data_IF_160219547850
#
_entry.id   IF_160219547850
#
_cell.length_a   1.000
_cell.length_b   1.000
_cell.length_c   1.000
_cell.angle_alpha   90.00
_cell.angle_beta   90.00
_cell.angle_gamma   90.00
#
_symmetry.space_group_name_H-M   'P 1'
#
loop_
_entity.id
_entity.type
_entity.pdbx_description
1 polymer ?
#
# COMPACT_ATOMS: atom_id res chain seq x y z
N UNK A 1 3.10 -2.78 5.01
CA UNK A 1 1.92 -3.62 5.17
C UNK A 1 1.68 -3.88 6.93
N UNK A 2 0.85 -4.26 7.28
CA UNK A 2 0.99 -4.50 9.01
C UNK A 2 0.49 -5.80 9.20
N UNK A 3 -0.09 -6.67 8.06
CA UNK A 3 -0.46 -8.20 7.87
C UNK A 3 0.90 -9.22 8.35
N UNK A 4 0.83 -10.12 8.60
CA UNK A 4 1.64 -11.04 8.61
C UNK A 4 2.49 -11.17 7.71
N UNK A 5 4.14 -11.09 7.49
CA UNK A 5 5.07 -11.84 5.99
C UNK A 5 3.93 -12.48 5.17
N UNK A 6 3.67 -13.84 5.89
CA UNK A 6 3.09 -14.89 5.28
C UNK A 6 1.15 -14.89 5.44
N UNK A 7 0.53 -13.94 5.01
CA UNK A 7 0.21 -13.91 4.87
C UNK A 7 -0.86 -14.25 3.90
N UNK A 8 -2.08 -14.92 4.00
CA UNK A 8 -2.57 -16.07 2.47
C UNK A 8 -3.07 -14.60 1.57
N UNK A 9 -3.13 -14.94 0.48
CA UNK A 9 -3.31 -13.58 -0.73
C UNK A 9 -4.80 -14.17 -1.56
N UNK A 10 -5.65 -13.56 -1.50
CA UNK A 10 -5.62 -12.05 -1.09
C UNK A 10 -6.26 -11.66 0.51
N UNK A 11 -5.13 -10.78 0.94
CA UNK A 11 -5.14 -10.54 2.43
C UNK A 11 -6.79 -9.90 2.96
N UNK A 12 -7.49 -11.03 3.77
CA UNK A 12 -8.44 -10.21 4.69
C UNK A 12 -8.06 -9.56 5.63
N UNK A 13 -9.23 -9.03 6.45
CA UNK A 13 -9.24 -7.98 7.61
C UNK A 13 -8.75 -9.16 8.67
N UNK A 14 -9.27 -10.27 8.98
CA UNK A 14 -8.80 -11.45 9.68
C UNK A 14 -7.77 -11.85 9.65
N UNK A 15 -6.82 -11.40 8.67
CA UNK A 15 -5.37 -11.61 9.11
C UNK A 15 -4.46 -10.97 9.72
N UNK A 16 -4.97 -9.96 10.18
CA UNK A 16 -4.79 -9.32 11.71
C UNK A 16 -3.95 -10.13 12.49
N UNK A 17 -2.74 -9.74 13.19
CA UNK A 17 -2.40 -10.20 14.09
C UNK A 17 -2.40 -12.16 13.93
N UNK A 18 -2.35 -12.58 13.11
CA UNK A 18 -2.20 -14.02 13.01
C UNK A 18 -0.90 -14.87 12.72
N UNK A 19 0.05 -14.01 12.64
CA UNK A 19 1.34 -14.17 12.60
C UNK A 19 2.61 -13.31 12.78
N UNK A 20 3.54 -13.85 12.13
CA UNK A 20 4.86 -12.65 12.51
C UNK A 20 4.56 -11.32 11.07
N UNK A 21 5.47 -10.44 12.04
CA UNK A 21 5.60 -9.66 10.96
C UNK A 21 6.44 -9.66 10.23
N UNK A 22 6.68 -8.45 8.64
CA UNK A 22 7.90 -8.68 8.39
C UNK A 22 8.73 -7.76 9.13
N UNK A 23 10.10 -8.31 9.19
CA UNK A 23 10.76 -8.11 10.85
C UNK A 23 11.43 -6.27 9.92
N UNK A 24 12.03 -6.04 8.99
CA UNK A 24 12.24 -4.52 8.47
C UNK A 24 11.56 -3.22 8.63
N UNK A 25 9.62 -3.61 8.90
CA UNK A 25 8.84 -2.81 8.98
C UNK A 25 7.92 -3.10 9.88
N UNK A 26 8.36 -3.78 11.27
CA UNK A 26 7.99 -4.18 12.62
C UNK A 26 7.43 -2.96 13.45
N UNK A 27 8.70 -2.17 13.73
CA UNK A 27 8.06 -1.04 14.58
C UNK A 27 7.10 -0.45 13.60
N UNK A 28 6.86 -0.02 12.03
CA UNK A 28 5.85 0.56 11.68
C UNK A 28 4.14 0.13 11.67
N UNK A 29 4.37 -1.33 11.14
CA UNK A 29 3.38 -2.00 11.62
C UNK A 29 2.76 -2.33 12.74
N UNK A 30 3.45 -1.80 14.10
CA UNK A 30 3.04 -2.25 15.51
C UNK A 30 2.73 -0.85 16.04
N UNK A 31 3.14 0.10 15.53
CA UNK A 31 2.28 0.91 15.60
C UNK A 31 1.23 1.43 15.21
N UNK A 32 0.88 1.39 13.83
CA UNK A 32 -0.20 1.20 12.93
C UNK A 32 -1.67 0.68 13.57
N UNK A 33 -1.18 -0.99 13.92
CA UNK A 33 -1.97 -2.02 14.60
C UNK A 33 -2.38 -1.54 16.05
N UNK A 34 -1.05 -0.88 16.68
CA UNK A 34 -1.78 -0.11 18.02
C UNK A 34 -2.79 0.80 17.55
N UNK A 35 -2.68 1.93 16.63
CA UNK A 35 -3.48 2.67 16.18
C UNK A 35 -5.05 2.14 16.07
N UNK A 36 -5.07 1.21 15.04
CA UNK A 36 -6.03 0.43 14.90
C UNK A 36 -7.11 -0.11 16.41
N UNK A 37 -6.48 -0.70 16.85
CA UNK A 37 -6.83 -1.59 18.72
C UNK A 37 -7.31 0.25 19.37
N UNK A 38 -6.46 1.04 19.56
CA UNK A 38 -6.78 1.90 20.43
C UNK A 38 -8.14 2.27 19.52
N UNK A 39 -8.25 2.41 18.69
CA UNK A 39 -9.54 3.20 17.92
C UNK A 39 -10.56 2.17 18.55
N UNK A 40 -10.61 0.73 18.31
CA UNK A 40 -11.74 -0.10 18.50
C UNK A 40 -11.74 -0.04 20.48
N UNK A 41 -10.69 0.08 20.80
CA UNK A 41 -10.78 -0.15 22.24
C UNK A 41 -11.86 1.65 22.89
N UNK A 42 -11.75 2.55 22.33
CA UNK A 42 -12.13 4.04 22.10
C UNK A 42 -13.31 3.57 21.79
N UNK A 43 -14.28 2.86 20.73
CA UNK A 43 -15.25 2.33 20.17
C UNK A 43 -16.32 1.92 20.87
N UNK A 44 -15.78 0.89 21.76
CA UNK A 44 -16.39 -0.49 23.00
C UNK A 44 -16.11 0.78 24.02
N UNK A 45 -15.64 1.51 24.39
CA UNK A 45 -15.66 1.83 26.06
C UNK A 45 -16.72 3.21 25.75
N UNK A 46 -16.41 3.94 24.80
CA UNK A 46 -17.07 4.95 24.56
C UNK A 46 -18.38 4.96 23.75
N UNK A 47 -18.66 4.14 22.87
CA UNK A 47 -18.94 4.56 21.84
C UNK A 47 -20.55 4.86 21.99
N UNK A 48 -21.40 4.30 22.87
CA UNK A 48 -22.77 4.08 23.52
C UNK A 48 -22.88 5.64 24.20
N UNK A 49 -21.87 5.68 25.20
CA UNK A 49 -22.11 6.69 26.60
C UNK A 49 -21.84 7.84 26.14
N UNK A 50 -21.02 8.37 24.83
CA UNK A 50 -20.29 9.12 24.33
C UNK A 50 -20.45 9.74 22.65
N UNK A 51 -20.99 8.27 22.10
CA UNK A 51 -21.29 8.48 20.32
C UNK A 51 -19.76 8.76 19.70
N UNK A 52 -18.91 7.82 20.48
CA UNK A 52 -17.72 7.74 19.89
C UNK A 52 -17.85 6.93 18.37
N UNK A 53 -17.42 6.97 17.43
CA UNK A 53 -17.12 6.17 16.12
C UNK A 53 -16.34 6.43 15.62
N UNK A 54 -14.99 5.58 15.63
CA UNK A 54 -13.76 6.08 15.23
C UNK A 54 -13.37 4.70 14.45
N UNK A 55 -13.19 5.41 12.82
CA UNK A 55 -13.17 3.82 11.80
C UNK A 55 -11.94 3.92 11.34
N UNK A 56 -11.31 3.04 10.93
CA UNK A 56 -10.27 2.89 10.52
C UNK A 56 -9.52 1.65 9.13
N UNK A 57 -9.39 2.54 8.25
CA UNK A 57 -9.24 2.06 6.77
C UNK A 57 -7.73 1.56 6.54
N UNK A 58 -7.46 0.34 5.64
CA UNK A 58 -6.29 -0.29 5.63
C UNK A 58 -5.69 -0.08 4.11
N UNK A 59 -5.27 0.77 3.18
CA UNK A 59 -5.16 1.21 1.90
C UNK A 59 -3.99 0.25 1.63
N UNK A 60 -3.83 -0.63 -0.05
CA UNK A 60 -3.07 -1.17 -0.54
C UNK A 60 -1.98 0.21 -0.76
N UNK A 61 -1.01 0.13 -1.58
CA UNK A 61 0.40 0.97 -1.91
C UNK A 61 -0.02 1.98 -2.87
N UNK A 62 -0.16 3.37 -2.06
CA UNK A 62 -0.06 4.63 -2.50
C UNK A 62 0.59 5.75 -3.26
N UNK A 63 -0.14 5.91 -4.30
CA UNK A 63 1.01 6.71 -4.74
C UNK A 63 0.13 7.95 -5.80
N UNK A 64 0.68 9.27 -6.23
CA UNK A 64 0.31 10.63 -6.41
C UNK A 64 0.91 11.76 -5.79
N UNK A 65 0.82 12.67 -6.48
CA UNK A 65 0.97 14.35 -6.13
C UNK A 65 1.45 14.40 -5.19
N UNK A 66 3.05 14.88 -5.02
CA UNK A 66 3.73 15.25 -3.71
C UNK A 66 4.77 13.71 -2.89
N UNK A 67 4.62 12.46 -3.43
CA UNK A 67 4.67 11.68 -3.36
C UNK A 67 6.70 11.65 -2.97
N UNK A 68 7.26 11.05 -2.44
CA UNK A 68 8.58 11.28 -1.90
C UNK A 68 9.35 10.59 -3.31
N UNK A 69 10.26 11.21 -4.23
CA UNK A 69 11.35 10.96 -4.74
C UNK A 69 12.59 10.44 -4.35
N UNK A 70 12.70 10.97 -3.01
CA UNK A 70 14.18 10.60 -2.52
C UNK A 70 14.83 9.12 -3.52
N UNK A 71 15.73 9.48 -3.88
CA UNK A 71 17.19 8.12 -4.55
C UNK A 71 16.79 6.42 -3.80
N UNK A 72 17.01 6.76 -2.88
CA UNK A 72 17.12 5.60 -1.99
C UNK A 72 16.01 5.22 -1.27
N UNK A 73 15.05 6.17 -0.64
CA UNK A 73 14.33 6.33 0.42
C UNK A 73 12.64 6.28 -0.13
N UNK A 74 12.39 6.35 -1.47
CA UNK A 74 10.73 6.53 -2.12
C UNK A 74 10.61 4.92 -2.25
N UNK A 75 9.23 4.97 -2.55
CA UNK A 75 8.36 3.55 -2.75
C UNK A 75 8.47 3.24 -4.14
N UNK A 76 8.17 2.54 -4.70
CA UNK A 76 8.73 1.68 -6.26
C UNK A 76 8.03 2.57 -7.35
N UNK A 77 6.90 3.50 -7.16
CA UNK A 77 6.25 4.08 -8.19
C UNK A 77 7.33 5.36 -8.61
N UNK A 78 7.56 6.29 -7.42
CA UNK A 78 7.75 7.19 -7.39
C UNK A 78 9.57 7.05 -7.83
N UNK A 79 10.01 5.70 -7.24
CA UNK A 79 11.47 5.46 -7.69
C UNK A 79 11.56 5.67 -9.26
N UNK A 80 10.60 4.71 -9.54
CA UNK A 80 11.05 4.19 -11.18
C UNK A 80 10.21 5.79 -11.57
N UNK A 81 9.96 6.34 -12.00
CA UNK A 81 9.10 7.68 -12.49
C UNK A 81 10.35 8.56 -12.33
N UNK A 82 11.48 8.65 -11.12
CA UNK A 82 12.44 9.53 -11.32
C UNK A 82 13.21 8.72 -12.24
N UNK A 83 14.25 7.40 -12.12
CA UNK A 83 14.54 6.47 -12.68
C UNK A 83 14.86 7.10 -14.42
N UNK A 84 13.40 6.67 -14.22
CA UNK A 84 13.28 6.75 -15.93
C UNK A 84 13.18 8.39 -16.74
N UNK A 85 13.25 9.15 -15.48
CA UNK A 85 13.22 10.51 -15.88
C UNK A 85 14.38 11.16 -16.32
N UNK A 86 15.43 10.49 -15.07
CA UNK A 86 17.12 11.15 -15.01
C UNK A 86 17.66 10.17 -16.37
N UNK A 87 16.90 9.21 -16.49
CA UNK A 87 17.34 8.08 -17.56
C UNK A 87 17.33 9.28 -19.04
N UNK A 88 16.08 9.61 -19.24
CA UNK A 88 15.88 10.05 -20.39
C UNK A 88 16.31 11.70 -20.50
N UNK A 89 16.81 12.44 -19.53
CA UNK A 89 17.30 13.44 -19.49
C UNK A 89 18.97 13.49 -19.65
N UNK A 90 19.27 12.35 -19.07
CA UNK A 90 20.74 12.23 -19.54
C UNK A 90 21.32 11.01 -20.65
N UNK A 91 20.22 11.13 -21.65
CA UNK A 91 20.19 10.13 -22.76
C UNK A 91 20.81 8.87 -22.57
N UNK A 92 20.45 8.38 -21.32
CA UNK A 92 21.18 6.68 -21.47
C UNK A 92 20.20 5.96 -21.72
N UNK A 93 21.17 4.87 -22.49
CA UNK A 93 20.34 3.72 -23.28
C UNK A 93 19.72 2.67 -22.55
N UNK A 94 19.93 2.53 -21.11
CA UNK A 94 19.11 1.66 -20.36
C UNK A 94 18.75 2.30 -19.05
N UNK A 95 17.81 1.53 -18.25
CA UNK A 95 17.34 1.57 -17.26
C UNK A 95 17.58 0.16 -16.41
N UNK A 96 18.80 -0.20 -15.16
CA UNK A 96 18.41 -1.00 -14.39
C UNK A 96 17.24 -1.09 -13.51
N UNK A 97 16.43 -2.33 -12.98
CA UNK A 97 15.26 -2.64 -12.20
C UNK A 97 15.88 -3.92 -11.94
N UNK A 98 16.06 -4.23 -10.57
CA UNK A 98 16.05 -4.91 -9.41
C UNK A 98 15.27 -6.09 -9.25
N UNK A 99 15.87 -7.62 -9.31
CA UNK A 99 14.74 -8.49 -9.12
C UNK A 99 14.59 -8.83 -10.86
N UNK A 100 13.48 -9.85 -10.97
CA UNK A 100 12.96 -10.72 -12.06
C UNK A 100 11.60 -9.97 -12.47
N UNK A 101 11.17 -8.93 -11.35
CA UNK A 101 10.00 -7.82 -11.92
C UNK A 101 8.43 -8.52 -12.08
N UNK A 102 8.75 -9.91 -11.14
CA UNK A 102 7.49 -10.69 -11.72
C UNK A 102 6.60 -10.63 -10.16
N UNK A 103 7.19 -10.19 -9.37
CA UNK A 103 6.29 -9.49 -7.67
C UNK A 103 4.81 -8.98 -8.21
N UNK A 104 3.85 -9.31 -7.50
CA UNK A 104 2.76 -8.42 -8.37
C UNK A 104 2.50 -7.38 -6.75
N UNK A 105 2.03 -6.31 -7.24
CA UNK A 105 1.29 -5.23 -6.55
C UNK A 105 0.01 -4.98 -6.45
N UNK A 106 -0.10 -4.49 -5.92
CA UNK A 106 -1.71 -3.59 -5.80
C UNK A 106 -1.47 -2.07 -5.30
N UNK A 107 -1.83 -0.79 -6.27
CA UNK A 107 -1.57 0.41 -6.09
C UNK A 107 -3.21 1.26 -6.26
N UNK A 108 -3.35 1.78 -5.27
CA UNK A 108 -4.42 3.18 -5.02
C UNK A 108 -3.90 4.21 -5.40
N UNK A 109 -4.55 5.20 -6.25
CA UNK A 109 -4.04 6.50 -6.22
C UNK A 109 -5.20 7.59 -4.76
N UNK A 110 -4.24 8.36 -4.68
CA UNK A 110 -4.03 8.97 -2.83
C UNK A 110 -5.79 9.70 -3.44
N UNK A 111 -6.13 10.04 -4.14
CA UNK A 111 -7.56 10.78 -4.60
C UNK A 111 -8.34 9.74 -4.11
N UNK A 112 -8.38 8.47 -4.17
CA UNK A 112 -9.31 7.67 -4.02
C UNK A 112 -9.33 7.19 -2.73
N UNK A 113 -8.22 6.82 -2.26
CA UNK A 113 -8.26 6.83 -1.15
C UNK A 113 -9.17 7.89 -0.03
N UNK A 114 -8.57 8.91 -0.23
CA UNK A 114 -9.30 10.24 0.23
C UNK A 114 -10.27 10.00 0.46
N UNK A 115 -11.32 9.55 -1.10
CA UNK A 115 -12.63 9.39 -1.05
C UNK A 115 -12.90 8.47 -0.91
N UNK A 116 -12.40 7.30 -0.55
CA UNK A 116 -12.72 5.98 0.29
C UNK A 116 -12.95 6.13 1.63
N UNK A 117 -12.05 7.29 2.61
CA UNK A 117 -11.92 7.63 3.91
C UNK A 117 -13.18 8.84 3.83
N UNK A 118 -13.70 9.24 3.57
CA UNK A 118 -14.66 10.22 3.52
C UNK A 118 -15.69 8.99 3.21
N UNK A 119 -15.61 8.27 2.43
CA UNK A 119 -17.44 7.58 2.27
C UNK A 119 -16.94 6.56 3.14
N UNK A 120 -16.46 5.83 3.74
CA UNK A 120 -16.44 5.21 5.09
C UNK A 120 -16.77 5.59 6.08
N UNK A 121 -16.13 6.93 6.54
CA UNK A 121 -16.66 7.98 7.73
C UNK A 121 -18.13 8.26 7.79
N UNK A 122 -18.82 8.42 5.67
CA UNK A 122 -19.97 8.79 6.15
C UNK A 122 -21.07 7.51 5.98
N UNK A 123 -20.25 6.45 5.94
CA UNK A 123 -21.29 5.36 5.96
C UNK A 123 -22.33 5.35 7.31
N UNK A 124 -23.95 4.91 6.87
CA UNK A 124 -24.45 4.49 8.01
C UNK A 124 -23.80 3.78 9.01
N UNK A 125 -23.60 3.97 10.65
CA UNK A 125 -23.34 3.01 11.56
C UNK A 125 -23.68 2.02 11.68
N UNK A 126 -25.06 1.31 11.11
CA UNK A 126 -26.03 0.01 10.61
C UNK A 126 -24.46 -1.10 9.44
N UNK A 127 -24.42 -0.03 8.19
CA UNK A 127 -23.82 -0.70 7.09
C UNK A 127 -22.83 -0.93 8.06
N UNK A 128 -21.75 -0.07 8.46
CA UNK A 128 -20.44 0.09 8.56
C UNK A 128 -20.09 -1.34 9.53
N UNK A 129 -21.38 -1.72 10.83
CA UNK A 129 -21.29 -2.33 11.74
C UNK A 129 -21.36 -3.86 11.27
N UNK A 130 -22.12 -3.74 9.67
CA UNK A 130 -22.55 -5.17 9.42
C UNK A 130 -20.96 -6.00 8.47
N UNK A 131 -20.20 -5.07 8.57
CA UNK A 131 -19.07 -5.59 7.72
C UNK A 131 -17.89 -5.59 8.98
N UNK A 132 -17.83 -5.28 9.88
CA UNK A 132 -16.89 -5.28 10.69
C UNK A 132 -17.42 -5.88 12.19
N UNK A 133 -16.60 -6.10 13.38
CA UNK A 133 -16.58 -6.50 14.65
C UNK A 133 -15.86 -5.68 15.68
N UNK A 134 -16.70 -5.61 16.66
CA UNK A 134 -15.97 -4.82 18.22
C UNK A 134 -14.17 -4.77 17.93
N UNK A 135 -13.83 -6.34 17.80
CA UNK A 135 -12.41 -6.07 17.92
C UNK A 135 -11.59 -6.62 16.11
N UNK A 136 -12.37 -5.99 14.98
CA UNK A 136 -11.66 -6.60 13.80
C UNK A 136 -12.61 -5.32 13.20
N UNK A 137 -12.45 -3.97 13.18
CA UNK A 137 -13.28 -3.01 12.56
C UNK A 137 -12.38 -1.98 11.27
N UNK A 138 -11.14 -2.47 11.33
CA UNK A 138 -10.71 -1.71 9.99
C UNK A 138 -11.00 -2.56 8.79
N UNK A 139 -11.35 -1.75 7.75
CA UNK A 139 -11.58 -2.03 6.60
C UNK A 139 -10.65 -1.78 5.59
N UNK A 140 -10.15 -3.14 4.60
CA UNK A 140 -9.01 -3.01 3.52
C UNK A 140 -9.63 -2.12 2.08
N UNK A 141 -9.38 -1.34 1.62
CA UNK A 141 -9.06 -0.09 0.92
C UNK A 141 -8.11 -0.72 0.04
N UNK A 142 -8.49 -0.47 -1.70
CA UNK A 142 -8.30 -1.18 -2.85
C UNK A 142 -8.38 -1.11 -4.05
N UNK A 143 -7.63 -1.06 -4.98
CA UNK A 143 -8.25 -0.73 -6.41
C UNK A 143 -8.53 -2.23 -7.10
N UNK A 144 -8.72 -3.12 -6.55
CA UNK A 144 -8.92 -4.53 -6.87
C UNK A 144 -8.28 -5.19 -8.13
N UNK A 145 -6.81 -4.67 -8.62
CA UNK A 145 -6.00 -5.12 -9.59
C UNK A 145 -4.66 -4.53 -9.40
N UNK A 146 -4.61 -5.87 -9.35
CA UNK A 146 -2.85 -6.77 -9.62
C UNK A 146 -2.20 -6.11 -10.72
N UNK A 147 -0.60 -5.54 -10.89
CA UNK A 147 -0.27 -5.50 -11.42
C UNK A 147 1.83 -5.60 -11.38
N UNK A 148 2.71 -6.68 -12.33
CA UNK A 148 3.67 -7.04 -12.18
C UNK A 148 4.33 -6.03 -11.93
N UNK A 149 5.36 -5.98 -11.02
CA UNK A 149 6.53 -4.81 -11.11
C UNK A 149 7.46 -4.61 -12.76
N UNK A 150 6.98 -5.32 -13.50
CA UNK A 150 7.65 -5.82 -14.77
C UNK A 150 6.69 -4.51 -15.85
N UNK A 151 5.43 -4.89 -15.74
CA UNK A 151 4.26 -4.29 -16.38
C UNK A 151 4.62 -3.06 -15.99
N UNK A 152 4.23 -2.55 -14.52
CA UNK A 152 4.75 -1.21 -14.03
C UNK A 152 5.56 -0.49 -14.44
N UNK A 153 6.42 -0.95 -14.58
CA UNK A 153 8.04 -0.46 -15.14
C UNK A 153 7.36 -0.03 -16.84
N UNK A 154 7.56 -1.12 -17.68
CA UNK A 154 6.76 -0.83 -19.01
C UNK A 154 5.65 0.73 -19.52
N UNK A 155 4.82 0.67 -18.45
CA UNK A 155 3.41 1.61 -18.27
C UNK A 155 4.76 3.18 -17.16
N UNK A 156 5.52 3.23 -16.29
CA UNK A 156 6.07 4.42 -16.24
C UNK A 156 6.64 4.59 -17.04
N UNK A 157 7.37 3.50 -17.87
CA UNK A 157 8.57 4.12 -19.06
C UNK A 157 7.64 4.83 -20.15
N UNK A 158 6.49 3.91 -20.50
CA UNK A 158 5.34 4.67 -21.40
C UNK A 158 5.40 6.27 -21.43
N UNK A 159 5.26 6.46 -19.83
CA UNK A 159 4.30 7.78 -19.55
C UNK A 159 5.07 8.59 -19.30
N UNK A 160 6.47 8.43 -19.40
CA UNK A 160 7.60 9.33 -18.59
C UNK A 160 8.42 9.58 -20.69
N UNK A 161 8.50 8.51 -21.48
CA UNK A 161 8.59 8.70 -22.74
C UNK A 161 10.12 8.61 -23.15
N UNK A 162 10.82 7.38 -22.16
CA UNK A 162 12.06 6.74 -22.19
C UNK A 162 11.91 5.77 -23.32
N UNK A 163 13.17 6.07 -24.00
CA UNK A 163 12.87 5.21 -25.48
C UNK A 163 14.03 4.40 -25.32
N UNK A 164 14.65 4.13 -24.22
CA UNK A 164 16.17 3.41 -23.83
C UNK A 164 15.22 1.88 -23.43
N UNK A 165 16.38 1.05 -23.02
CA UNK A 165 15.98 -0.62 -22.84
C UNK A 165 15.34 -0.49 -21.27
N UNK A 166 15.21 -1.17 -20.58
CA UNK A 166 14.67 -1.69 -19.12
C UNK A 166 15.71 -3.39 -19.21
N UNK A 167 16.42 -2.93 -18.15
CA UNK A 167 16.99 -4.34 -17.84
C UNK A 167 16.86 -4.90 -16.50
N UNK A 168 16.25 -6.18 -16.42
CA UNK A 168 16.41 -6.81 -14.82
C UNK A 168 17.33 -7.50 -14.82
N UNK A 169 17.62 -6.87 -13.01
CA UNK A 169 19.02 -7.45 -12.70
C UNK A 169 18.63 -8.65 -11.60
N UNK A 170 18.22 -9.61 -11.92
CA UNK A 170 17.68 -10.96 -11.11
C UNK A 170 19.10 -11.84 -10.58
N UNK A 171 19.95 -11.09 -10.22
CA UNK A 171 21.40 -11.32 -9.33
C UNK A 171 21.07 -10.29 -7.76
N UNK A 172 19.98 -9.44 -8.00
CA UNK A 172 19.29 -8.84 -6.73
C UNK A 172 18.18 -9.40 -6.57
N UNK A 173 17.82 -9.17 -5.04
CA UNK A 173 16.84 -9.77 -4.49
C UNK A 173 15.35 -9.31 -4.78
N UNK A 174 14.35 -9.92 -5.42
CA UNK A 174 12.73 -8.97 -5.65
C UNK A 174 12.30 -8.90 -4.13
N UNK A 175 11.53 -8.06 -4.32
CA UNK A 175 11.05 -7.75 -2.79
C UNK A 175 10.04 -8.51 -2.14
N UNK A 176 9.25 -8.34 -0.99
CA UNK A 176 8.81 -9.09 -0.61
C UNK A 176 7.32 -9.71 -1.65
N UNK A 177 7.04 -11.08 -1.40
CA UNK A 177 6.37 -11.61 -2.22
C UNK A 177 4.57 -11.13 -2.06
#
# INVERSE_FOLDING_TARGET
>A
CIYPKLAPQPMSEEALLTGKLEPTNEPYAIAKIAGIKLCESYNRQYGESHGVDYRSVMPTNLYGPGDNYHPENSHVIPALIRRFHEAKIQNQSEVVIWGTGTPMREFLYVDDMASASVHVMNLDKTIYQSHTSPMLSHLNVGSGVEVSIRDLAYEIRRAVGFKGNIIFDESKPDGVP
#
